data_IF_047363682947
#
_entry.id   IF_047363682947
#
_cell.length_a   1.000
_cell.length_b   1.000
_cell.length_c   1.000
_cell.angle_alpha   90.00
_cell.angle_beta   90.00
_cell.angle_gamma   90.00
#
_symmetry.space_group_name_H-M   'P 1'
#
loop_
_entity.id
_entity.type
_entity.pdbx_description
1 polymer ?
#
# COMPACT_ATOMS: atom_id res chain seq x y z
N UNK A 1 -31.07 21.73 62.73
CA UNK A 1 -29.96 20.72 62.70
C UNK A 1 -30.85 19.45 61.94
N UNK A 2 -31.54 19.11 60.93
CA UNK A 2 -31.47 18.20 60.21
C UNK A 2 -30.78 17.89 58.71
N UNK A 3 -29.99 17.11 58.67
CA UNK A 3 -28.93 16.53 57.81
C UNK A 3 -30.10 15.83 56.79
N UNK A 4 -29.72 15.69 55.56
CA UNK A 4 -30.66 14.25 55.00
C UNK A 4 -31.08 14.80 53.40
N UNK A 5 -30.47 15.32 52.50
CA UNK A 5 -31.04 15.42 51.32
C UNK A 5 -30.09 15.63 50.24
N UNK A 6 -29.20 14.77 50.33
CA UNK A 6 -27.83 15.46 49.68
C UNK A 6 -27.17 14.10 48.99
N UNK A 7 -27.72 12.99 49.40
CA UNK A 7 -27.34 11.24 48.66
C UNK A 7 -27.84 10.67 47.70
N UNK A 8 -28.98 11.36 47.28
CA UNK A 8 -29.57 11.27 46.10
C UNK A 8 -29.54 11.92 44.98
N UNK A 9 -28.63 12.80 44.73
CA UNK A 9 -28.39 13.49 43.89
C UNK A 9 -27.25 12.86 43.09
N UNK A 10 -26.37 12.39 44.26
CA UNK A 10 -24.99 11.96 43.87
C UNK A 10 -24.97 9.99 43.06
N UNK A 11 -26.70 9.76 43.37
CA UNK A 11 -26.88 8.41 43.34
C UNK A 11 -26.75 8.59 41.21
N UNK A 12 -27.64 9.70 40.77
CA UNK A 12 -27.75 10.11 39.71
C UNK A 12 -27.20 9.95 38.55
N UNK A 13 -25.79 9.91 38.51
CA UNK A 13 -24.83 10.45 37.78
C UNK A 13 -23.27 9.36 37.20
N UNK A 14 -23.67 8.30 38.55
CA UNK A 14 -22.95 7.04 38.10
C UNK A 14 -23.57 6.04 37.48
N UNK A 15 -24.82 6.84 36.46
CA UNK A 15 -25.06 5.90 34.93
C UNK A 15 -25.26 6.94 33.84
N UNK A 16 -23.79 7.24 33.72
CA UNK A 16 -23.15 7.36 32.37
C UNK A 16 -23.34 5.97 31.68
N UNK A 17 -23.67 5.67 30.34
CA UNK A 17 -23.16 4.33 29.42
C UNK A 17 -21.65 4.99 29.17
N UNK A 18 -21.08 3.99 29.19
CA UNK A 18 -19.53 3.80 28.67
C UNK A 18 -19.68 3.67 27.21
N UNK A 19 -20.57 4.39 26.78
CA UNK A 19 -20.11 4.85 25.01
C UNK A 19 -18.84 5.26 24.77
N UNK A 20 -18.28 4.76 24.32
CA UNK A 20 -16.69 4.90 23.04
C UNK A 20 -15.19 4.92 23.91
N UNK A 21 -15.32 3.79 24.52
CA UNK A 21 -14.05 3.51 23.98
C UNK A 21 -14.20 2.42 22.38
N UNK A 22 -14.10 3.08 21.53
CA UNK A 22 -13.98 2.37 20.30
C UNK A 22 -12.86 1.65 20.39
N UNK A 23 -13.44 0.20 20.31
CA UNK A 23 -12.68 -1.24 20.63
C UNK A 23 -11.78 -0.72 19.68
N UNK A 24 -10.40 -0.50 19.59
CA UNK A 24 -9.02 -0.63 19.21
C UNK A 24 -8.56 -2.00 18.47
N UNK A 25 -9.43 -3.16 18.56
CA UNK A 25 -9.16 -4.25 18.48
C UNK A 25 -10.19 -5.01 17.53
N UNK A 26 -10.59 -3.68 16.85
CA UNK A 26 -11.27 -3.94 15.49
C UNK A 26 -10.49 -4.57 14.08
N UNK A 27 -10.48 -5.22 13.33
CA UNK A 27 -9.66 -5.62 12.45
C UNK A 27 -9.50 -4.66 11.28
N UNK A 28 -10.39 -3.82 11.25
CA UNK A 28 -10.44 -2.76 10.13
C UNK A 28 -9.56 -1.75 10.44
N UNK A 29 -9.78 -1.35 11.88
CA UNK A 29 -8.68 -0.36 11.96
C UNK A 29 -6.92 -0.85 12.26
N UNK A 30 -6.31 0.13 10.97
CA UNK A 30 -4.91 -0.57 11.47
C UNK A 30 -3.80 0.58 10.90
N UNK A 31 -2.53 0.24 11.62
CA UNK A 31 -0.97 1.02 11.34
C UNK A 31 -0.53 0.19 9.87
N UNK A 32 -0.32 1.42 8.92
CA UNK A 32 0.48 1.40 8.11
C UNK A 32 2.28 1.88 7.52
N UNK A 33 2.93 1.21 7.27
CA UNK A 33 4.33 2.08 6.30
C UNK A 33 3.98 2.18 5.45
N UNK A 34 4.35 3.01 4.32
CA UNK A 34 3.94 3.28 2.82
C UNK A 34 5.45 3.56 2.87
N UNK A 35 6.60 3.01 1.82
CA UNK A 35 7.41 2.98 1.14
C UNK A 35 7.44 3.65 -0.54
N UNK A 36 7.88 5.49 0.09
CA UNK A 36 8.00 5.99 -0.89
C UNK A 36 8.77 5.36 -2.03
N UNK A 37 8.01 5.35 -3.40
CA UNK A 37 8.92 4.72 -4.86
C UNK A 37 9.72 5.98 -5.09
N UNK A 38 11.00 5.75 -5.43
CA UNK A 38 11.93 6.40 -6.60
C UNK A 38 11.76 7.69 -6.60
N UNK A 39 10.83 7.36 -7.85
CA UNK A 39 10.28 8.12 -8.73
C UNK A 39 8.00 8.19 -8.51
N UNK A 40 7.83 8.95 -7.58
CA UNK A 40 6.65 9.22 -7.25
C UNK A 40 6.01 9.67 -8.07
N UNK A 41 6.70 10.63 -8.91
CA UNK A 41 5.61 11.46 -10.11
C UNK A 41 5.29 10.41 -11.29
N UNK A 42 6.32 9.17 -11.87
CA UNK A 42 5.75 8.33 -12.73
C UNK A 42 5.32 7.21 -12.25
N UNK A 43 4.32 7.27 -11.17
CA UNK A 43 3.77 6.54 -10.48
C UNK A 43 2.05 6.50 -10.09
N UNK A 44 1.40 5.97 -9.99
CA UNK A 44 -0.19 6.04 -9.00
C UNK A 44 -0.16 6.64 -7.95
N UNK A 45 -0.73 7.77 -7.11
CA UNK A 45 -0.69 8.17 -5.97
C UNK A 45 -1.20 6.60 -4.80
N UNK A 46 -0.42 7.34 -3.98
CA UNK A 46 -0.86 6.15 -2.84
C UNK A 46 -2.12 6.53 -1.89
N UNK A 47 -2.63 5.32 -2.06
CA UNK A 47 -3.73 5.24 -1.48
C UNK A 47 -3.90 5.01 0.25
N UNK A 48 -4.58 6.37 0.89
CA UNK A 48 -4.71 6.09 2.33
C UNK A 48 -6.04 6.29 2.28
N UNK A 49 -6.67 5.07 3.28
CA UNK A 49 -8.05 4.26 3.64
C UNK A 49 -8.37 5.42 5.07
N UNK A 50 -9.40 6.00 4.81
CA UNK A 50 -10.27 7.42 5.70
C UNK A 50 -11.22 7.07 5.75
N UNK A 51 -11.88 7.51 7.12
CA UNK A 51 -13.33 7.55 7.15
C UNK A 51 -14.07 8.33 8.40
N UNK A 52 -15.32 8.83 7.91
CA UNK A 52 -16.12 9.66 8.41
C UNK A 52 -15.96 10.11 10.26
N UNK A 53 -14.97 10.90 11.04
CA UNK A 53 -14.92 10.81 12.52
C UNK A 53 -13.59 9.88 12.59
N UNK A 54 -13.51 9.36 11.98
CA UNK A 54 -11.88 8.70 12.57
C UNK A 54 -10.68 9.57 12.21
N UNK A 55 -9.80 9.97 12.41
CA UNK A 55 -8.86 10.77 12.67
C UNK A 55 -7.94 9.75 12.13
N UNK A 56 -7.17 9.85 10.99
CA UNK A 56 -5.58 9.41 10.25
C UNK A 56 -4.59 10.08 11.19
N UNK A 57 -3.50 9.51 11.45
CA UNK A 57 -2.20 10.06 11.42
C UNK A 57 -1.17 10.14 10.60
N UNK A 58 -0.69 11.01 9.43
CA UNK A 58 0.50 10.68 8.99
C UNK A 58 2.04 11.00 9.39
N UNK A 59 2.73 10.21 9.38
CA UNK A 59 4.07 10.91 10.31
C UNK A 59 5.02 10.81 8.81
N UNK A 60 5.74 11.83 8.41
CA UNK A 60 6.84 11.99 7.59
C UNK A 60 8.54 11.96 8.11
N UNK A 61 9.22 11.01 7.43
CA UNK A 61 10.78 11.55 8.17
C UNK A 61 11.20 13.12 7.68
N UNK A 62 10.51 13.24 6.67
CA UNK A 62 11.29 14.93 6.15
C UNK A 62 10.09 15.87 7.05
N UNK A 63 10.36 17.21 7.28
CA UNK A 63 9.45 18.08 8.20
C UNK A 63 8.32 18.68 6.70
N UNK A 64 7.51 19.33 7.37
CA UNK A 64 6.36 19.84 6.64
C UNK A 64 7.11 21.18 5.75
N UNK A 65 6.72 21.44 4.82
CA UNK A 65 6.95 23.05 4.35
C UNK A 65 5.44 23.93 5.37
N UNK A 66 5.47 25.33 5.41
CA UNK A 66 4.17 25.71 5.47
C UNK A 66 3.52 25.72 4.19
N UNK A 67 2.09 25.45 4.42
CA UNK A 67 0.95 25.30 3.35
C UNK A 67 1.57 24.30 2.53
N UNK A 68 2.26 23.22 3.23
CA UNK A 68 2.52 21.96 2.58
C UNK A 68 1.60 21.19 1.75
N UNK A 69 0.24 21.03 2.44
CA UNK A 69 -0.89 20.31 2.31
C UNK A 69 -2.05 20.90 1.18
N UNK A 70 -2.22 20.24 0.30
CA UNK A 70 -3.02 20.81 -1.17
C UNK A 70 -3.80 19.56 -1.10
N UNK A 71 -4.92 19.96 -1.20
CA UNK A 71 -6.48 19.22 -1.35
C UNK A 71 -7.15 20.35 -2.57
N UNK A 72 -7.91 19.60 -3.53
CA UNK A 72 -9.10 20.53 -4.24
C UNK A 72 -9.88 21.63 -3.26
N UNK A 73 -9.77 22.93 -3.98
CA UNK A 73 -10.29 24.16 -3.16
C UNK A 73 -11.84 23.81 -2.84
N UNK A 74 -12.56 22.87 -3.40
CA UNK A 74 -13.77 22.08 -3.24
C UNK A 74 -14.31 21.56 -1.98
N UNK A 75 -13.25 20.20 -1.92
CA UNK A 75 -12.90 19.48 -0.79
C UNK A 75 -13.16 20.11 0.97
N UNK A 76 -14.50 20.26 1.24
CA UNK A 76 -15.32 20.82 2.03
C UNK A 76 -15.29 19.80 2.91
N UNK A 77 -14.88 18.57 2.70
CA UNK A 77 -15.10 17.54 3.94
C UNK A 77 -13.92 16.66 4.50
N UNK A 78 -12.89 17.65 4.41
CA UNK A 78 -11.69 17.42 4.99
C UNK A 78 -11.21 18.22 5.64
N UNK A 79 -11.09 18.12 7.41
CA UNK A 79 -9.83 18.58 8.44
C UNK A 79 -8.76 18.11 8.31
N UNK A 80 -7.71 19.21 7.79
CA UNK A 80 -6.18 19.07 7.84
C UNK A 80 -5.52 19.72 8.68
N UNK A 81 -5.20 18.86 9.54
CA UNK A 81 -4.27 19.84 10.55
C UNK A 81 -2.74 19.07 10.66
N UNK A 82 -2.09 19.89 10.00
CA UNK A 82 -0.48 20.18 11.06
C UNK A 82 -0.52 20.12 12.39
N UNK A 83 0.47 19.11 12.69
CA UNK A 83 0.61 19.32 14.51
C UNK A 83 1.95 19.67 14.72
N UNK A 84 3.25 19.13 14.01
CA UNK A 84 4.73 19.23 14.31
C UNK A 84 5.30 19.46 12.72
N UNK A 85 6.59 19.40 13.04
CA UNK A 85 7.42 19.59 11.88
C UNK A 85 7.12 18.38 10.71
N UNK A 86 6.57 17.38 11.47
CA UNK A 86 6.67 16.15 9.97
C UNK A 86 5.21 15.21 10.21
N UNK A 87 4.01 15.86 10.92
CA UNK A 87 2.65 15.13 11.11
C UNK A 87 1.71 16.13 10.81
N UNK A 88 0.89 15.39 10.14
CA UNK A 88 -0.60 15.77 9.42
C UNK A 88 -1.54 14.74 10.35
N UNK A 89 -2.68 15.30 10.85
CA UNK A 89 -3.87 14.76 11.15
C UNK A 89 -5.05 15.02 9.67
N UNK A 90 -5.81 14.10 9.70
CA UNK A 90 -6.88 13.87 8.26
C UNK A 90 -7.83 13.25 9.13
N UNK A 91 -8.86 14.33 9.07
CA UNK A 91 -10.40 13.85 9.64
C UNK A 91 -11.22 14.00 8.43
N UNK A 92 -11.74 12.93 8.03
CA UNK A 92 -12.94 13.14 7.29
C UNK A 92 -14.25 13.39 7.49
N UNK A 93 -14.85 14.45 7.60
CA UNK A 93 -16.48 14.98 8.23
C UNK A 93 -17.55 14.11 7.61
N UNK A 94 -16.94 13.84 6.51
CA UNK A 94 -18.17 12.52 5.85
C UNK A 94 -17.57 11.54 4.89
N UNK A 95 -17.88 10.45 4.92
CA UNK A 95 -17.45 9.67 3.88
C UNK A 95 -17.24 9.58 2.91
N UNK A 96 -16.25 9.57 1.77
CA UNK A 96 -15.67 9.92 0.88
C UNK A 96 -17.25 8.97 0.02
N UNK A 97 -17.71 9.39 -1.31
CA UNK A 97 -18.79 8.09 -2.20
C UNK A 97 -17.87 6.78 -2.80
N UNK A 98 -18.70 5.61 -2.59
CA UNK A 98 -18.37 4.93 -3.37
C UNK A 98 -17.26 5.24 -4.60
N UNK A 99 -16.18 4.44 -4.82
CA UNK A 99 -15.80 4.85 -5.83
C UNK A 99 -14.86 6.44 -5.92
N UNK A 100 -15.49 7.18 -5.38
CA UNK A 100 -14.11 8.63 -5.12
C UNK A 100 -12.90 8.30 -4.63
N UNK A 101 -12.34 9.20 -5.01
CA UNK A 101 -10.72 9.42 -4.63
C UNK A 101 -10.23 10.38 -4.64
N UNK A 102 -9.97 11.56 -3.45
CA UNK A 102 -9.77 12.41 -3.12
C UNK A 102 -8.34 12.70 -3.55
N UNK A 103 -7.44 13.69 -4.42
CA UNK A 103 -6.28 13.64 -4.39
C UNK A 103 -5.88 14.77 -3.02
N UNK A 104 -4.29 14.24 -2.49
CA UNK A 104 -3.85 14.71 -1.33
C UNK A 104 -2.91 15.16 -1.75
N UNK A 105 -1.85 16.17 -1.87
CA UNK A 105 -0.58 16.12 -2.15
C UNK A 105 0.18 16.97 -0.90
N UNK A 106 1.06 16.31 -0.18
CA UNK A 106 2.18 17.01 0.97
C UNK A 106 3.54 17.35 0.61
N UNK A 107 3.85 18.62 0.34
CA UNK A 107 5.63 18.72 0.23
C UNK A 107 6.15 18.61 1.64
N UNK A 108 7.14 18.10 1.76
CA UNK A 108 8.22 17.67 2.49
C UNK A 108 9.58 18.00 2.46
N UNK A 109 10.24 18.44 3.18
CA UNK A 109 11.65 19.18 3.03
C UNK A 109 11.91 19.83 1.68
N UNK A 110 13.44 20.69 1.79
CA UNK A 110 13.57 20.94 0.52
C UNK A 110 14.20 20.27 -0.49
N UNK A 111 13.91 21.41 -2.11
CA UNK A 111 14.60 20.03 -2.81
C UNK A 111 13.71 19.43 -3.25
N UNK A 112 12.55 18.08 -2.31
CA UNK A 112 11.77 16.91 -3.02
C UNK A 112 10.71 17.44 -3.78
N UNK A 113 10.36 16.46 -4.35
CA UNK A 113 8.56 16.63 -4.99
C UNK A 113 7.93 16.40 -3.94
N UNK A 114 6.48 17.02 -4.25
CA UNK A 114 5.60 16.81 -3.33
C UNK A 114 5.18 15.32 -3.29
N UNK A 115 4.61 14.59 -2.30
CA UNK A 115 4.18 12.88 -2.09
C UNK A 115 2.69 13.29 -2.72
N UNK A 116 2.33 12.00 -3.18
CA UNK A 116 1.49 11.97 -3.95
C UNK A 116 0.34 10.71 -3.33
N UNK A 117 -1.06 11.25 -2.51
CA UNK A 117 -2.14 10.00 -2.38
C UNK A 117 -3.17 10.41 -2.69
N UNK A 118 -3.98 9.18 -2.61
CA UNK A 118 -5.55 9.29 -3.13
C UNK A 118 -5.93 8.84 -1.75
N UNK A 119 -7.17 9.93 -1.50
CA UNK A 119 -8.14 9.05 0.33
C UNK A 119 -9.30 8.16 -0.50
N UNK A 120 -9.41 7.58 0.14
CA UNK A 120 -10.40 6.57 -0.46
C UNK A 120 -10.96 6.15 1.41
N UNK A 121 -12.75 5.82 1.06
CA UNK A 121 -13.54 5.32 2.18
C UNK A 121 -13.44 4.24 1.78
N UNK A 122 -13.03 3.40 2.58
CA UNK A 122 -13.25 1.34 2.54
C UNK A 122 -14.19 0.91 3.88
N UNK A 123 -15.01 0.61 3.35
CA UNK A 123 -16.16 -0.60 4.54
C UNK A 123 -14.99 -1.28 5.57
N UNK A 124 -14.38 -2.34 4.98
CA UNK A 124 -13.45 -2.63 5.45
C UNK A 124 -12.31 -2.35 6.48
N UNK A 125 -11.80 -1.00 5.92
CA UNK A 125 -10.73 -0.53 6.52
C UNK A 125 -10.19 0.50 6.81
N UNK A 126 -9.60 1.06 8.17
CA UNK A 126 -9.11 2.45 7.85
C UNK A 126 -7.90 2.43 8.28
N UNK A 127 -7.02 3.45 7.92
CA UNK A 127 -5.43 3.68 8.75
C UNK A 127 -5.67 5.02 9.65
N UNK A 128 -5.24 4.28 11.26
CA UNK A 128 -5.33 5.28 12.00
C UNK A 128 -3.82 6.15 12.43
N UNK A 129 -2.78 5.20 11.64
CA UNK A 129 -1.78 5.44 11.53
C UNK A 129 -0.58 5.29 9.99
N UNK A 130 -0.18 6.13 9.44
CA UNK A 130 0.97 5.77 8.63
C UNK A 130 1.77 6.31 8.82
N UNK A 131 3.09 5.85 8.71
CA UNK A 131 4.23 6.16 9.05
C UNK A 131 4.63 6.00 7.16
N UNK A 132 5.30 7.09 6.67
CA UNK A 132 5.78 7.53 5.57
C UNK A 132 7.65 7.65 5.15
N UNK A 133 7.92 6.50 4.74
CA UNK A 133 9.23 6.61 4.50
C UNK A 133 9.74 6.27 3.30
N UNK A 134 10.92 7.20 3.17
CA UNK A 134 11.81 7.27 1.71
C UNK A 134 12.23 5.54 1.19
N UNK A 135 11.70 5.55 0.25
CA UNK A 135 12.73 4.18 -0.71
C UNK A 135 14.07 4.64 -0.82
N UNK A 136 14.84 3.61 -0.32
CA UNK A 136 16.22 3.82 -0.51
C UNK A 136 16.85 2.97 -2.25
N UNK A 137 17.86 3.12 -2.68
CA UNK A 137 18.62 2.25 -3.50
C UNK A 137 19.24 1.18 -2.67
N UNK A 138 18.86 0.01 -3.15
CA UNK A 138 19.35 -1.30 -2.47
C UNK A 138 21.34 -1.31 -3.10
N UNK A 139 22.08 -1.54 -2.31
CA UNK A 139 23.50 -2.06 -2.17
C UNK A 139 23.86 -2.98 -3.48
N UNK A 140 22.50 -4.17 -3.51
CA UNK A 140 23.12 -4.96 -4.58
C UNK A 140 22.67 -5.07 -5.86
N UNK A 141 22.30 -3.36 -6.30
CA UNK A 141 21.00 -3.39 -7.46
C UNK A 141 22.09 -3.80 -9.07
N UNK A 142 22.57 -4.22 -8.87
CA UNK A 142 24.15 -4.87 -10.25
C UNK A 142 23.59 -6.41 -10.21
N UNK A 143 23.69 -7.06 -9.15
CA UNK A 143 23.59 -8.30 -9.25
C UNK A 143 22.25 -9.18 -9.12
N UNK A 144 21.33 -8.33 -8.78
CA UNK A 144 19.90 -8.02 -8.55
C UNK A 144 18.96 -8.13 -10.64
N UNK A 145 19.64 -6.93 -10.99
CA UNK A 145 19.71 -6.32 -12.72
C UNK A 145 20.40 -7.57 -13.40
N UNK A 146 21.22 -8.29 -13.06
CA UNK A 146 21.77 -9.31 -14.00
C UNK A 146 20.91 -10.25 -13.79
N UNK A 147 20.67 -11.17 -12.74
CA UNK A 147 20.04 -12.06 -12.86
C UNK A 147 18.65 -11.68 -12.79
N UNK A 148 17.89 -10.49 -13.29
CA UNK A 148 16.59 -10.69 -13.54
C UNK A 148 16.47 -10.33 -15.21
N UNK A 149 17.59 -9.53 -15.56
CA UNK A 149 17.64 -9.87 -17.35
C UNK A 149 18.27 -11.11 -17.63
N UNK A 150 18.78 -12.45 -16.63
CA UNK A 150 18.78 -13.32 -17.33
C UNK A 150 17.28 -14.48 -17.20
N UNK A 151 16.92 -13.87 -16.31
CA UNK A 151 15.66 -14.68 -15.70
C UNK A 151 14.75 -13.97 -17.24
N UNK A 152 14.33 -12.76 -17.51
CA UNK A 152 14.02 -12.38 -18.96
C UNK A 152 14.28 -12.89 -20.41
N UNK A 153 15.95 -13.60 -20.40
CA UNK A 153 15.91 -13.84 -21.68
C UNK A 153 16.08 -15.20 -21.75
N UNK A 154 15.31 -16.00 -20.49
CA UNK A 154 14.72 -17.48 -20.73
C UNK A 154 14.09 -17.89 -21.62
N UNK A 155 13.74 -18.55 -22.34
CA UNK A 155 12.06 -18.34 -23.46
C UNK A 155 10.96 -19.28 -22.33
N UNK A 156 11.45 -20.06 -21.73
CA UNK A 156 10.80 -21.21 -21.40
C UNK A 156 11.13 -21.80 -19.79
N UNK A 157 11.61 -20.48 -18.87
CA UNK A 157 12.60 -20.75 -17.40
C UNK A 157 11.44 -21.21 -16.19
N UNK A 158 10.72 -22.17 -16.34
CA UNK A 158 10.60 -23.28 -15.60
C UNK A 158 11.36 -24.05 -14.62
N UNK A 159 12.47 -22.71 -14.87
CA UNK A 159 13.84 -23.44 -13.85
C UNK A 159 13.60 -23.86 -12.54
N UNK A 160 12.93 -25.17 -12.54
CA UNK A 160 12.70 -25.51 -10.86
C UNK A 160 12.05 -24.44 -9.67
N UNK A 161 11.58 -23.73 -10.82
CA UNK A 161 10.76 -22.31 -9.36
C UNK A 161 9.20 -23.11 -8.93
N UNK A 162 9.33 -23.00 -7.66
CA UNK A 162 7.81 -23.45 -7.46
C UNK A 162 6.99 -22.71 -8.07
N UNK A 163 6.11 -23.26 -9.22
CA UNK A 163 5.04 -23.11 -9.36
C UNK A 163 3.98 -22.64 -8.72
N UNK A 164 3.55 -21.20 -9.07
CA UNK A 164 2.56 -21.33 -7.79
C UNK A 164 1.46 -21.74 -7.91
N UNK A 165 0.72 -22.70 -6.83
CA UNK A 165 -0.30 -23.25 -7.31
C UNK A 165 -1.82 -22.26 -7.60
N UNK A 166 -1.56 -21.04 -7.01
CA UNK A 166 -2.42 -20.26 -7.41
C UNK A 166 -1.57 -19.00 -8.14
N UNK A 167 -2.11 -18.87 -9.40
CA UNK A 167 -1.74 -17.58 -10.52
C UNK A 167 -2.34 -16.44 -9.82
N UNK A 168 -1.86 -15.48 -9.52
CA UNK A 168 -2.82 -14.02 -9.41
C UNK A 168 -3.14 -13.55 -10.19
N UNK A 169 -4.27 -13.49 -10.96
CA UNK A 169 -4.94 -12.71 -12.05
C UNK A 169 -5.69 -11.20 -11.54
N UNK A 170 -4.88 -10.69 -12.47
CA UNK A 170 -5.55 -9.10 -12.61
C UNK A 170 -6.19 -8.74 -13.84
N UNK A 171 -7.62 -8.24 -13.48
CA UNK A 171 -7.96 -8.36 -14.47
C UNK A 171 -8.31 -6.72 -14.88
N UNK A 172 -7.90 -6.30 -16.18
CA UNK A 172 -8.73 -4.75 -16.36
C UNK A 172 -9.56 -5.42 -17.51
N UNK A 173 -10.39 -3.88 -18.41
CA UNK A 173 -11.45 -4.36 -19.34
C UNK A 173 -10.57 -4.60 -20.32
N UNK A 174 -9.29 -4.74 -20.43
CA UNK A 174 -8.15 -4.87 -21.81
C UNK A 174 -7.43 -6.04 -21.90
N UNK A 175 -6.37 -5.82 -20.87
CA UNK A 175 -5.32 -6.66 -20.16
C UNK A 175 -5.73 -7.60 -19.23
N UNK A 176 -4.78 -8.88 -18.62
CA UNK A 176 -4.39 -9.48 -17.98
C UNK A 176 -3.23 -9.54 -17.25
N UNK A 177 -3.14 -9.34 -15.96
CA UNK A 177 -1.24 -9.53 -15.83
C UNK A 177 -1.75 -10.84 -14.66
N UNK A 178 -0.83 -11.71 -14.67
CA UNK A 178 -0.71 -13.29 -14.22
C UNK A 178 0.78 -13.42 -13.49
N UNK A 179 0.88 -13.70 -12.84
CA UNK A 179 2.18 -14.39 -11.99
C UNK A 179 2.19 -15.91 -12.21
N UNK A 180 2.91 -15.91 -12.75
CA UNK A 180 3.52 -17.14 -13.70
C UNK A 180 4.95 -18.18 -12.67
N UNK A 181 5.82 -17.32 -12.12
CA UNK A 181 6.48 -18.23 -11.38
C UNK A 181 6.80 -17.02 -10.06
N UNK A 182 7.40 -17.79 -8.89
CA UNK A 182 8.03 -17.48 -8.45
C UNK A 182 9.49 -17.78 -7.63
N UNK A 183 10.48 -17.24 -7.83
CA UNK A 183 12.03 -18.18 -7.48
C UNK A 183 12.27 -16.91 -5.93
N UNK A 184 12.90 -18.27 -5.30
CA UNK A 184 13.20 -17.79 -3.91
C UNK A 184 14.78 -17.94 -3.27
N UNK A 185 15.35 -16.78 -2.97
CA UNK A 185 16.79 -16.88 -2.80
C UNK A 185 17.03 -16.12 -1.27
N UNK A 186 17.01 -17.00 -0.45
CA UNK A 186 16.80 -17.05 0.98
C UNK A 186 15.28 -15.93 1.08
N UNK A 187 15.53 -14.51 1.81
CA UNK A 187 14.56 -13.48 1.69
C UNK A 187 14.06 -13.14 0.87
N UNK A 188 15.21 -12.65 -0.97
CA UNK A 188 14.66 -12.12 -1.74
C UNK A 188 14.44 -13.29 -2.45
N UNK A 189 13.07 -12.80 -3.14
CA UNK A 189 12.41 -13.66 -4.12
C UNK A 189 12.64 -12.75 -5.63
N UNK A 190 11.96 -13.20 -7.14
CA UNK A 190 11.98 -12.58 -8.05
C UNK A 190 10.93 -13.73 -8.24
N UNK A 191 9.77 -13.09 -9.03
CA UNK A 191 8.46 -13.59 -9.55
C UNK A 191 8.66 -12.51 -11.28
N UNK A 192 8.01 -13.69 -11.87
CA UNK A 192 7.76 -13.68 -13.29
C UNK A 192 6.32 -13.21 -13.62
N UNK A 193 5.92 -12.09 -13.58
CA UNK A 193 5.16 -11.71 -14.29
C UNK A 193 4.35 -11.27 -15.91
N UNK A 194 3.48 -12.25 -16.24
CA UNK A 194 3.37 -11.78 -17.87
C UNK A 194 1.48 -10.69 -17.50
N UNK A 195 1.96 -10.02 -18.49
CA UNK A 195 0.52 -9.37 -19.15
C UNK A 195 0.15 -9.52 -20.82
N UNK A 196 -0.56 -9.90 -20.64
CA UNK A 196 -1.15 -10.43 -21.80
C UNK A 196 -2.58 -9.29 -21.88
N UNK A 197 -2.97 -8.79 -23.75
CA UNK A 197 -4.10 -8.73 -23.93
C UNK A 197 -5.53 -9.40 -24.20
N UNK A 198 -6.28 -8.83 -23.97
CA UNK A 198 -7.56 -9.91 -23.95
C UNK A 198 -8.14 -9.34 -25.72
N UNK A 199 -7.51 -8.44 -26.26
CA UNK A 199 -7.98 -8.14 -27.49
C UNK A 199 -6.80 -8.13 -28.61
N UNK A 200 -6.87 -9.25 -29.73
CA UNK A 200 -6.09 -9.54 -30.97
C UNK A 200 -5.75 -7.87 -31.63
N UNK A 201 -4.45 -8.12 -31.44
CA UNK A 201 -4.17 -6.60 -31.80
C UNK A 201 -4.51 -5.18 -31.26
N UNK A 202 -4.26 -5.52 -29.90
CA UNK A 202 -4.03 -4.05 -28.74
C UNK A 202 -2.85 -5.00 -27.77
N UNK A 203 -2.23 -3.54 -27.58
CA UNK A 203 -1.03 -3.82 -26.44
C UNK A 203 -1.60 -4.38 -24.95
N UNK A 204 -0.70 -5.37 -24.80
CA UNK A 204 -0.86 -4.78 -23.28
C UNK A 204 -1.19 -4.08 -22.57
N UNK A 205 -1.60 -3.37 -21.38
CA UNK A 205 -1.09 -2.18 -20.56
C UNK A 205 -0.17 -2.46 -20.17
N UNK A 206 0.16 -0.67 -19.79
CA UNK A 206 1.65 -0.49 -19.56
C UNK A 206 1.76 -0.62 -18.19
N UNK A 207 2.65 -1.58 -17.62
CA UNK A 207 2.65 -1.50 -16.21
C UNK A 207 3.92 -0.68 -15.71
N UNK A 208 3.77 -0.11 -14.77
CA UNK A 208 4.47 1.35 -14.34
C UNK A 208 5.12 0.98 -13.25
N UNK A 209 4.52 0.23 -12.26
CA UNK A 209 4.79 -0.14 -10.94
C UNK A 209 4.80 -1.28 -10.26
N UNK A 210 5.27 -2.04 -9.75
CA UNK A 210 4.78 -3.17 -8.68
C UNK A 210 4.85 -2.72 -7.60
N UNK A 211 3.52 -3.03 -6.44
CA UNK A 211 3.58 -2.90 -5.60
C UNK A 211 3.42 -4.16 -4.44
N UNK A 212 4.25 -4.20 -3.21
CA UNK A 212 4.13 -5.47 -2.36
C UNK A 212 3.36 -5.03 -0.95
N UNK A 213 2.82 -5.72 -0.54
CA UNK A 213 2.55 -5.86 0.39
C UNK A 213 2.51 -6.75 1.85
N UNK A 214 2.91 -6.70 3.12
CA UNK A 214 3.51 -7.63 3.97
C UNK A 214 3.08 -7.22 5.20
N UNK A 215 2.21 -8.40 6.07
CA UNK A 215 1.86 -7.81 7.70
C UNK A 215 3.03 -8.43 8.33
N UNK A 216 3.82 -7.73 8.99
CA UNK A 216 4.92 -7.70 9.96
C UNK A 216 4.07 -8.22 11.56
N UNK A 217 5.43 -9.15 12.28
CA UNK A 217 4.64 -9.53 13.80
C UNK A 217 4.13 -8.37 14.69
N UNK A 218 4.18 -7.71 14.21
CA UNK A 218 3.59 -6.83 15.23
C UNK A 218 2.08 -6.09 14.88
N UNK A 219 1.55 -6.83 13.92
CA UNK A 219 0.35 -6.42 13.14
C UNK A 219 0.68 -5.03 11.71
N UNK A 220 1.59 -4.31 11.96
CA UNK A 220 1.61 -3.09 10.57
C UNK A 220 1.60 -3.75 9.34
N UNK A 221 1.06 -3.00 8.87
CA UNK A 221 1.15 -3.60 6.98
C UNK A 221 2.15 -2.84 6.64
N UNK A 222 3.43 -3.36 6.06
CA UNK A 222 4.26 -2.55 5.22
C UNK A 222 4.23 -2.61 4.03
N UNK A 223 4.01 -1.25 3.37
CA UNK A 223 3.70 -1.26 1.63
C UNK A 223 4.89 -0.70 0.69
N UNK A 224 5.73 -1.34 -0.22
CA UNK A 224 6.85 -0.69 -0.77
C UNK A 224 6.93 -1.44 -2.15
N UNK A 225 7.31 -0.56 -3.17
CA UNK A 225 7.39 -1.12 -4.55
C UNK A 225 8.61 -1.98 -4.44
N UNK A 226 8.09 -2.70 -5.74
CA UNK A 226 8.97 -4.17 -6.11
C UNK A 226 10.15 -3.31 -7.28
N UNK A 227 11.16 -3.84 -7.29
CA UNK A 227 11.92 -3.40 -8.25
C UNK A 227 11.28 -3.87 -9.71
N UNK A 228 11.25 -3.33 -10.52
CA UNK A 228 10.47 -3.46 -12.20
C UNK A 228 11.52 -3.87 -12.82
N UNK A 229 11.55 -5.18 -13.60
CA UNK A 229 12.33 -5.20 -14.87
C UNK A 229 11.69 -6.02 -15.75
N UNK A 230 11.57 -4.61 -17.35
CA UNK A 230 10.76 -5.25 -18.09
C UNK A 230 11.72 -5.63 -18.95
N UNK A 231 10.77 -7.00 -19.74
CA UNK A 231 11.16 -7.70 -21.04
C UNK A 231 10.91 -6.97 -22.45
N UNK A 232 11.42 -7.29 -23.59
CA UNK A 232 11.03 -6.76 -24.99
C UNK A 232 9.14 -6.99 -25.39
N UNK A 233 8.80 -5.96 -25.16
CA UNK A 233 7.17 -5.96 -25.61
C UNK A 233 6.62 -6.50 -26.43
N UNK A 234 6.35 -7.79 -26.80
CA UNK A 234 5.43 -8.33 -27.87
C UNK A 234 3.93 -8.19 -28.26
N UNK A 235 3.71 -8.23 -29.26
CA UNK A 235 2.54 -8.10 -29.82
C UNK A 235 1.21 -8.36 -29.20
N UNK A 236 1.18 -9.73 -28.04
CA UNK A 236 0.27 -10.40 -27.63
C UNK A 236 0.41 -10.07 -25.99
N UNK A 237 1.87 -10.08 -25.67
CA UNK A 237 2.46 -10.39 -23.95
C UNK A 237 3.72 -9.76 -24.55
N UNK A 238 3.89 -8.93 -22.62
CA UNK A 238 5.11 -8.70 -22.35
C UNK A 238 5.46 -9.48 -21.06
N UNK A 239 6.81 -9.91 -20.50
CA UNK A 239 7.21 -9.93 -19.50
C UNK A 239 7.94 -9.25 -18.96
N UNK A 240 7.44 -9.32 -17.33
CA UNK A 240 8.58 -8.26 -16.41
C UNK A 240 8.89 -9.36 -15.24
N UNK A 241 10.29 -8.73 -14.75
CA UNK A 241 10.72 -9.49 -13.51
C UNK A 241 10.56 -8.80 -12.63
N UNK A 242 9.71 -8.96 -11.17
CA UNK A 242 9.68 -8.44 -9.97
C UNK A 242 10.58 -8.65 -9.03
N UNK A 243 11.40 -8.21 -8.42
CA UNK A 243 12.16 -8.51 -6.99
C UNK A 243 12.04 -7.48 -5.99
N UNK A 244 11.98 -8.40 -4.81
CA UNK A 244 12.07 -7.14 -3.33
C UNK A 244 12.79 -8.89 -2.23
N UNK A 245 12.85 -7.96 -1.31
CA UNK A 245 13.51 -8.72 -0.04
C UNK A 245 11.65 -9.15 1.03
N UNK A 246 11.55 -9.64 1.29
CA UNK A 246 10.57 -10.44 2.47
C UNK A 246 11.17 -9.66 3.12
N UNK A 247 10.37 -8.61 4.08
CA UNK A 247 10.36 -8.33 5.22
C UNK A 247 10.75 -9.35 6.64
N UNK A 248 11.25 -8.51 7.63
CA UNK A 248 11.83 -10.22 9.18
C UNK A 248 10.25 -10.27 9.87
N UNK A 249 9.92 -11.35 9.71
CA UNK A 249 8.88 -11.59 10.15
C UNK A 249 7.49 -11.51 9.58
N UNK A 250 7.52 -11.33 8.01
CA UNK A 250 6.31 -11.41 7.24
C UNK A 250 6.02 -12.50 7.34
N UNK A 251 4.39 -12.20 7.69
CA UNK A 251 3.73 -13.86 7.84
C UNK A 251 2.88 -13.89 6.29
N UNK A 252 2.58 -12.93 5.67
CA UNK A 252 1.79 -12.85 4.24
C UNK A 252 2.84 -12.09 3.35
N UNK A 253 2.74 -12.29 2.21
CA UNK A 253 3.24 -11.20 1.00
C UNK A 253 2.02 -11.37 -0.09
N UNK A 254 1.58 -9.95 -0.20
CA UNK A 254 0.74 -9.47 -1.40
C UNK A 254 1.49 -8.75 -2.94
N UNK A 255 0.96 -8.77 -3.80
CA UNK A 255 1.49 -7.70 -4.87
C UNK A 255 0.66 -6.78 -5.87
N UNK A 256 0.64 -6.03 -5.74
CA UNK A 256 -0.51 -5.11 -6.98
C UNK A 256 0.95 -4.74 -7.84
N UNK A 257 -0.03 -4.52 -9.10
CA UNK A 257 0.54 -4.61 -10.20
C UNK A 257 -0.09 -3.14 -11.09
N UNK A 258 0.38 -1.94 -11.09
CA UNK A 258 -0.02 -0.50 -11.07
C UNK A 258 0.25 -0.55 -12.62
N UNK A 259 -0.85 0.36 -13.60
CA UNK A 259 -1.54 0.84 -14.35
C UNK A 259 -0.70 2.35 -14.15
N UNK A 260 -0.86 3.18 -16.05
CA UNK A 260 -0.67 4.15 -15.17
C UNK A 260 -1.97 5.27 -14.86
N UNK A 261 -2.79 4.90 -15.28
CA UNK A 261 -4.12 5.21 -14.66
C UNK A 261 -4.95 5.11 -12.87
N UNK A 262 -4.65 3.86 -12.93
CA UNK A 262 -4.79 3.26 -12.00
C UNK A 262 -4.21 1.94 -10.74
N UNK A 263 -3.81 2.60 -9.93
CA UNK A 263 -3.41 1.52 -9.06
C UNK A 263 -4.13 -0.34 -8.78
N UNK A 264 -3.31 -0.96 -8.90
CA UNK A 264 -3.75 -2.67 -8.95
C UNK A 264 -4.17 -2.89 -7.67
N UNK A 265 -4.94 -4.44 -7.64
CA UNK A 265 -5.42 -4.75 -6.33
C UNK A 265 -4.29 -5.48 -5.75
N UNK A 266 -4.03 -5.91 -4.54
CA UNK A 266 -3.43 -6.58 -3.87
C UNK A 266 -3.79 -8.10 -4.12
N UNK A 267 -2.95 -9.00 -4.53
CA UNK A 267 -3.31 -10.11 -4.13
C UNK A 267 -2.26 -11.25 -3.95
N UNK A 268 -2.58 -12.74 -2.98
CA UNK A 268 -1.41 -12.56 -2.29
C UNK A 268 -0.74 -13.52 -3.07
N UNK A 269 1.12 -13.60 -2.91
CA UNK A 269 2.22 -14.33 -3.61
C UNK A 269 2.41 -15.28 -2.79
N UNK A 270 2.57 -16.31 -3.48
CA UNK A 270 3.09 -17.64 -2.36
C UNK A 270 4.38 -17.48 -1.33
N UNK A 271 4.95 -17.52 -0.49
CA UNK A 271 5.53 -17.46 -0.08
C UNK A 271 5.96 -19.11 0.05
N UNK A 272 7.71 -18.91 0.34
CA UNK A 272 7.94 -21.12 0.00
C UNK A 272 7.39 -21.04 1.33
N UNK A 273 6.99 -22.47 1.42
CA UNK A 273 6.54 -23.62 2.15
C UNK A 273 8.09 -23.29 3.21
N UNK A 274 8.16 -22.48 4.19
CA UNK A 274 9.46 -23.02 4.49
C UNK A 274 9.75 -24.42 4.99
N UNK A 275 10.18 -25.41 4.52
CA UNK A 275 10.48 -26.42 4.61
C UNK A 275 10.86 -26.64 6.10
N UNK A 276 9.79 -26.56 7.18
CA UNK A 276 9.82 -26.76 8.18
C UNK A 276 10.23 -29.03 8.41
N UNK A 277 11.08 -29.14 7.96
CA UNK A 277 12.04 -30.46 7.89
C UNK A 277 12.66 -30.52 9.24
N UNK A 278 11.92 -31.88 9.99
CA UNK A 278 12.00 -31.97 11.52
C UNK A 278 13.63 -32.16 11.76
#
# INVERSE_FOLDING_TARGET
MRPGSWILVLSLLLSAPAAAQARLDSPWIRRRMLVIPLHPEQVPPLELQVRAGVASLLLFEAPLKPGAVTVPEDEKRLQLVPIDDGSLIIVPITDLPDGTQVPLSVETGPGTKPLRFALVTRPDAVDIQVRVVMGEPSADETAVSALARSLLSTPDGRAALAVPQRTADLETRVSRGQAESVLWMERRFFATVALRSRKKGTSPWRLVQARLRATLADGVLLEWPAHLFSGEAGAIRQRHILSGVLPEGASRLELALDGGDSPGAFQPLPLEEVRTHP
#
